data_IF_787359763519
#
_entry.id   IF_787359763519
#
_cell.length_a   1.000
_cell.length_b   1.000
_cell.length_c   1.000
_cell.angle_alpha   90.00
_cell.angle_beta   90.00
_cell.angle_gamma   90.00
#
_symmetry.space_group_name_H-M   'P 1'
#
loop_
_entity.id
_entity.type
_entity.pdbx_description
1 polymer ?
#
# COMPACT_ATOMS: atom_id res chain seq x y z
N UNK A 1 -7.69 8.10 -10.93
CA UNK A 1 -6.91 7.06 -11.27
C UNK A 1 -5.40 7.63 -11.12
N UNK A 2 -4.77 6.65 -11.02
CA UNK A 2 -2.87 6.88 -10.59
C UNK A 2 -2.57 7.35 -11.55
N UNK A 3 -1.72 8.68 -11.17
CA UNK A 3 -1.21 9.60 -11.81
C UNK A 3 -0.05 8.92 -13.17
N UNK A 4 0.82 8.31 -12.23
CA UNK A 4 2.22 7.66 -12.74
C UNK A 4 2.24 6.29 -11.99
N UNK A 5 1.53 5.40 -13.17
CA UNK A 5 1.39 3.73 -12.32
C UNK A 5 2.75 2.86 -12.23
N UNK A 6 3.77 3.58 -13.18
CA UNK A 6 5.14 2.65 -13.36
C UNK A 6 5.95 3.05 -11.85
N UNK A 7 5.91 4.22 -11.62
CA UNK A 7 6.89 4.95 -10.45
C UNK A 7 6.09 4.37 -9.17
N UNK A 8 5.09 3.92 -9.55
CA UNK A 8 4.38 3.56 -7.90
C UNK A 8 4.44 2.16 -8.09
N UNK A 9 4.44 0.91 -8.83
CA UNK A 9 4.73 -0.02 -9.25
C UNK A 9 6.32 -0.22 -9.00
N UNK A 10 7.22 0.76 -8.81
CA UNK A 10 8.55 0.40 -8.50
C UNK A 10 8.83 0.69 -7.23
N UNK A 11 7.99 2.02 -6.46
CA UNK A 11 8.20 2.26 -5.45
C UNK A 11 7.50 0.75 -4.70
N UNK A 12 6.48 -0.05 -5.00
CA UNK A 12 5.90 -1.09 -3.71
C UNK A 12 6.99 -2.36 -4.18
N UNK A 13 7.77 -2.17 -5.53
CA UNK A 13 8.64 -2.88 -5.55
C UNK A 13 9.97 -2.66 -4.50
N UNK A 14 10.39 -2.37 -4.53
CA UNK A 14 11.62 -1.51 -3.37
C UNK A 14 10.67 -1.54 -2.24
N UNK A 15 9.60 -1.48 -1.99
CA UNK A 15 8.93 -1.67 -0.22
C UNK A 15 9.32 -2.83 0.20
N UNK A 16 9.10 -3.99 -0.60
CA UNK A 16 9.10 -5.40 -0.29
C UNK A 16 10.57 -6.06 -0.74
N UNK A 17 11.41 -5.43 -1.14
CA UNK A 17 12.38 -6.17 -1.74
C UNK A 17 13.46 -6.47 -1.02
N UNK A 18 13.42 -6.47 0.41
CA UNK A 18 14.50 -7.19 1.10
C UNK A 18 13.77 -7.99 2.12
N UNK A 19 12.83 -9.17 1.38
CA UNK A 19 12.42 -10.03 2.40
C UNK A 19 11.34 -9.95 3.38
N UNK A 20 10.91 -8.57 3.55
CA UNK A 20 9.64 -7.79 4.32
C UNK A 20 8.12 -7.85 3.67
N UNK A 21 7.70 -8.73 4.28
CA UNK A 21 6.44 -8.81 3.77
C UNK A 21 5.24 -7.92 4.33
N UNK A 22 5.39 -7.61 5.84
CA UNK A 22 5.04 -6.27 6.81
C UNK A 22 5.10 -4.83 6.29
N UNK A 23 4.69 -3.87 5.55
CA UNK A 23 5.05 -2.19 5.82
C UNK A 23 4.16 -1.69 5.99
N UNK A 24 4.18 -0.59 6.75
CA UNK A 24 3.82 0.70 6.74
C UNK A 24 3.59 1.61 5.69
N UNK A 25 2.49 1.41 4.69
CA UNK A 25 2.88 2.90 3.20
C UNK A 25 2.08 3.84 3.75
N UNK A 26 2.01 5.40 3.32
CA UNK A 26 0.85 6.16 3.12
C UNK A 26 0.60 6.12 2.15
N UNK A 27 -0.36 6.10 1.42
CA UNK A 27 -1.29 5.65 0.06
C UNK A 27 -2.32 6.15 0.54
N UNK A 28 -3.25 7.08 -0.99
CA UNK A 28 -4.21 7.46 -1.29
C UNK A 28 -4.78 6.18 -1.50
N UNK A 29 -6.28 6.51 -1.12
CA UNK A 29 -7.49 5.95 -1.44
C UNK A 29 -7.11 4.64 -2.94
N UNK A 30 -7.05 5.42 -3.67
CA UNK A 30 -7.19 4.30 -5.31
C UNK A 30 -5.56 4.13 -5.55
N UNK A 31 -4.54 4.45 -4.81
CA UNK A 31 -3.13 3.56 -4.31
C UNK A 31 -3.47 2.19 -3.76
N UNK A 32 -4.04 2.31 -2.26
CA UNK A 32 -4.61 1.08 -1.40
C UNK A 32 -5.58 0.20 -2.70
N UNK A 33 -6.28 0.75 -3.09
CA UNK A 33 -7.44 -0.25 -4.11
C UNK A 33 -6.55 -0.68 -5.50
N UNK A 34 -5.18 -0.18 -5.70
CA UNK A 34 -4.83 -0.49 -7.01
C UNK A 34 -3.93 -1.75 -6.45
N UNK A 35 -3.25 -1.75 -4.81
CA UNK A 35 -2.33 -2.96 -4.51
C UNK A 35 -3.28 -3.68 -3.83
N UNK A 36 -4.63 -3.75 -3.50
CA UNK A 36 -5.77 -4.73 -3.63
C UNK A 36 -5.70 -5.87 -4.71
N UNK A 37 -5.89 -4.87 -6.34
CA UNK A 37 -5.93 -5.41 -6.94
C UNK A 37 -5.36 -6.36 -7.76
N UNK A 38 -3.74 -5.85 -7.28
CA UNK A 38 -2.47 -6.53 -8.23
C UNK A 38 -1.96 -7.57 -6.84
N UNK A 39 -2.58 -7.60 -5.51
CA UNK A 39 -2.16 -8.49 -4.52
C UNK A 39 -3.51 -8.97 -4.07
N UNK A 40 -4.22 -9.36 -4.32
CA UNK A 40 -5.19 -10.05 -4.00
C UNK A 40 -5.25 -11.03 -2.81
N UNK A 41 -4.24 -11.24 -2.59
CA UNK A 41 -3.48 -11.93 -1.24
C UNK A 41 -3.51 -11.35 0.59
N UNK A 42 -2.83 -9.88 -0.46
CA UNK A 42 -2.14 -8.68 0.78
C UNK A 42 -3.52 -8.52 1.64
N UNK A 43 -3.09 -8.62 2.90
CA UNK A 43 -3.88 -7.92 4.16
C UNK A 43 -3.48 -6.08 4.36
N UNK A 44 -4.25 -5.46 4.35
CA UNK A 44 -4.57 -4.17 4.20
C UNK A 44 -5.41 -3.53 5.53
N UNK A 45 -4.35 -3.18 5.95
CA UNK A 45 -5.11 -2.55 7.81
C UNK A 45 -4.65 -1.06 7.78
N UNK A 46 -5.52 0.22 7.73
CA UNK A 46 -5.70 1.11 8.05
C UNK A 46 -5.55 1.57 9.50
N UNK A 47 -4.01 2.49 9.51
CA UNK A 47 -3.61 2.80 10.56
C UNK A 47 -4.53 3.93 11.54
N UNK A 48 -5.03 3.72 12.61
CA UNK A 48 -5.44 4.71 13.50
C UNK A 48 -4.62 6.08 13.61
N UNK A 49 -5.58 7.35 14.05
CA UNK A 49 -4.63 8.94 13.98
C UNK A 49 -4.13 9.12 12.74
N UNK A 50 -4.40 8.96 11.47
CA UNK A 50 -4.24 9.41 10.49
C UNK A 50 -5.51 10.42 10.21
N UNK A 51 -5.06 11.96 9.87
CA UNK A 51 -6.25 12.71 9.31
C UNK A 51 -6.99 12.51 8.57
N UNK A 52 -8.37 12.80 9.18
CA UNK A 52 -9.72 12.35 8.31
C UNK A 52 -9.48 12.88 7.09
N UNK A 53 -8.84 14.21 7.01
CA UNK A 53 -9.02 15.00 5.33
C UNK A 53 -7.78 14.81 4.97
N UNK A 54 -6.67 14.08 5.27
CA UNK A 54 -5.78 13.98 4.66
C UNK A 54 -6.23 13.08 3.33
N UNK A 55 -5.33 13.66 2.02
CA UNK A 55 -5.15 12.96 0.97
C UNK A 55 -4.96 11.88 1.01
N UNK A 56 -3.70 11.34 1.71
CA UNK A 56 -2.82 10.28 2.02
C UNK A 56 -2.88 9.62 2.85
N UNK A 57 -3.65 8.38 3.79
CA UNK A 57 -3.46 7.51 4.88
C UNK A 57 -2.32 6.79 4.83
N UNK A 58 -2.06 6.15 6.31
CA UNK A 58 -1.27 5.20 6.75
C UNK A 58 -1.77 3.68 6.69
N UNK A 59 -1.36 2.70 5.92
CA UNK A 59 -2.05 1.68 5.78
C UNK A 59 -0.73 0.73 5.74
N UNK A 60 -0.81 -0.59 6.91
CA UNK A 60 -0.38 -1.70 7.13
C UNK A 60 -0.58 -2.55 6.11
N UNK A 61 0.43 -2.94 5.59
CA UNK A 61 0.10 -3.84 4.20
C UNK A 61 1.14 -4.77 4.61
N UNK A 62 0.41 -6.36 4.58
CA UNK A 62 0.82 -7.70 4.61
C UNK A 62 0.97 -8.25 3.43
N UNK A 63 2.29 -9.09 2.31
CA UNK A 63 1.75 -9.25 1.27
C UNK A 63 2.14 -10.52 1.63
N UNK A 64 2.48 -11.24 2.81
CA UNK A 64 2.34 -12.78 3.21
C UNK A 64 1.00 -13.86 2.38
N UNK A 65 1.45 -14.74 1.80
CA UNK A 65 0.42 -15.67 1.47
C UNK A 65 0.67 -16.84 2.27
N UNK A 66 0.05 -16.91 3.78
CA UNK A 66 -0.24 -17.65 3.93
C UNK A 66 -1.00 -18.90 2.77
#
# INVERSE_FOLDING_TARGET
>A
MISNKEAFDEFLLESFKDGRSVRELRLSEEEADYIKVKLPKAKFKKLSGTDLHAIKKWYEVDTNRD
#
